data_IF_067508548140
#
_entry.id   IF_067508548140
#
_cell.length_a   1.000
_cell.length_b   1.000
_cell.length_c   1.000
_cell.angle_alpha   90.00
_cell.angle_beta   90.00
_cell.angle_gamma   90.00
#
_symmetry.space_group_name_H-M   'P 1'
#
loop_
_entity.id
_entity.type
_entity.pdbx_description
1 polymer ?
#
# COMPACT_ATOMS: atom_id res chain seq x y z
N UNK A 1 -32.10 -1.42 8.13
CA UNK A 1 -30.73 -1.39 8.22
C UNK A 1 -30.24 -2.44 9.22
N UNK A 2 -29.05 -3.29 9.47
CA UNK A 2 -28.85 -4.28 10.17
C UNK A 2 -28.03 -3.34 11.08
N UNK A 3 -28.48 -3.93 12.66
CA UNK A 3 -27.44 -3.06 14.00
C UNK A 3 -26.26 -3.31 13.72
N UNK A 4 -25.23 -2.45 14.26
CA UNK A 4 -23.96 -2.43 14.41
C UNK A 4 -23.28 -3.89 14.57
N UNK A 5 -24.13 -4.26 15.38
CA UNK A 5 -24.01 -6.07 15.94
C UNK A 5 -24.21 -7.05 14.47
N UNK A 6 -24.88 -6.89 13.86
CA UNK A 6 -25.26 -8.04 13.09
C UNK A 6 -24.62 -7.67 11.62
N UNK A 7 -23.92 -6.28 11.32
CA UNK A 7 -23.02 -5.94 10.58
C UNK A 7 -21.54 -6.65 10.69
N UNK A 8 -21.09 -6.84 11.75
CA UNK A 8 -19.68 -6.81 12.67
C UNK A 8 -19.65 -8.38 12.61
N UNK A 9 -20.98 -8.71 13.19
CA UNK A 9 -20.62 -10.38 12.78
C UNK A 9 -21.23 -11.28 11.69
N UNK A 10 -21.60 -10.49 10.89
CA UNK A 10 -21.83 -10.90 9.53
C UNK A 10 -20.55 -11.16 8.77
N UNK A 11 -20.07 -9.88 8.84
CA UNK A 11 -18.49 -9.58 8.17
C UNK A 11 -17.58 -10.50 8.78
N UNK A 12 -17.81 -10.42 9.97
CA UNK A 12 -16.89 -11.62 11.18
C UNK A 12 -16.77 -12.80 10.37
N UNK A 13 -18.21 -13.22 10.42
CA UNK A 13 -18.37 -14.48 10.06
C UNK A 13 -18.05 -15.19 8.57
N UNK A 14 -18.32 -13.88 7.23
CA UNK A 14 -17.35 -14.33 6.11
C UNK A 14 -16.03 -14.58 6.14
N UNK A 15 -15.52 -13.36 6.28
CA UNK A 15 -13.91 -13.55 6.80
C UNK A 15 -13.23 -14.80 7.57
N UNK A 16 -13.97 -15.20 8.58
CA UNK A 16 -13.22 -16.23 9.32
C UNK A 16 -11.96 -16.95 8.24
N UNK A 17 -12.45 -18.22 7.33
CA UNK A 17 -12.39 -18.67 6.58
C UNK A 17 -10.89 -18.13 5.51
N UNK A 18 -11.11 -16.72 5.14
CA UNK A 18 -10.07 -16.01 4.55
C UNK A 18 -8.91 -15.45 5.19
N UNK A 19 -9.66 -15.41 6.73
CA UNK A 19 -8.28 -14.96 7.80
C UNK A 19 -7.58 -15.91 7.92
N UNK A 20 -8.36 -17.15 8.49
CA UNK A 20 -7.39 -17.97 8.85
C UNK A 20 -6.04 -18.87 7.58
N UNK A 21 -6.70 -18.60 6.48
CA UNK A 21 -5.99 -18.94 5.15
C UNK A 21 -4.40 -17.41 5.26
N UNK A 22 -5.13 -16.40 5.25
CA UNK A 22 -4.29 -15.22 4.97
C UNK A 22 -3.23 -15.50 6.14
N UNK A 23 -3.65 -15.57 7.10
CA UNK A 23 -2.33 -16.10 8.60
C UNK A 23 -1.77 -17.25 8.55
N UNK A 24 -1.93 -18.65 7.94
CA UNK A 24 -1.00 -19.94 7.21
C UNK A 24 -0.35 -19.03 6.02
N UNK A 25 -0.86 -18.64 5.45
CA UNK A 25 0.05 -17.88 4.51
C UNK A 25 1.53 -16.72 4.80
N UNK A 26 0.57 -16.10 5.68
CA UNK A 26 1.88 -14.68 6.39
C UNK A 26 2.82 -15.98 7.48
N UNK A 27 2.57 -17.19 8.07
CA UNK A 27 3.13 -17.99 8.60
C UNK A 27 4.29 -18.26 7.83
N UNK A 28 4.11 -19.11 6.75
CA UNK A 28 5.04 -19.67 5.44
C UNK A 28 5.97 -18.47 4.91
N UNK A 29 5.48 -16.95 4.92
CA UNK A 29 6.27 -16.13 4.36
C UNK A 29 7.43 -15.59 5.46
N UNK A 30 7.10 -15.60 6.57
CA UNK A 30 7.81 -15.06 7.93
C UNK A 30 8.76 -16.45 8.35
N UNK A 31 8.22 -17.97 8.14
CA UNK A 31 8.92 -18.91 8.56
C UNK A 31 9.92 -19.33 7.12
N UNK A 32 9.71 -19.08 6.65
CA UNK A 32 10.78 -19.46 5.28
C UNK A 32 12.28 -19.10 5.15
N UNK A 33 12.76 -18.28 6.28
CA UNK A 33 14.14 -17.78 6.48
C UNK A 33 15.30 -18.87 6.68
N UNK A 34 15.21 -20.01 6.97
CA UNK A 34 16.22 -21.18 6.98
C UNK A 34 15.95 -22.54 6.01
N UNK A 35 17.08 -22.33 5.47
CA UNK A 35 16.79 -23.90 4.07
C UNK A 35 15.96 -23.48 2.67
N UNK A 36 16.09 -22.99 1.91
CA UNK A 36 15.87 -23.62 0.85
C UNK A 36 16.80 -22.99 -0.58
N UNK A 37 17.80 -23.67 -1.24
CA UNK A 37 18.02 -23.59 -2.72
C UNK A 37 17.28 -22.92 -3.65
N UNK A 38 18.20 -22.21 -4.88
CA UNK A 38 17.51 -21.53 -5.46
C UNK A 38 17.32 -22.86 -6.43
N UNK A 39 16.59 -22.57 -7.23
CA UNK A 39 16.50 -22.98 -8.34
C UNK A 39 15.54 -22.73 -9.80
N UNK A 40 15.88 -22.91 -10.98
CA UNK A 40 15.51 -21.42 -11.97
C UNK A 40 14.65 -22.04 -12.99
N UNK A 41 13.78 -21.32 -13.03
CA UNK A 41 12.47 -21.33 -13.94
C UNK A 41 12.79 -21.32 -15.34
N UNK A 42 12.96 -22.40 -15.98
CA UNK A 42 12.65 -22.81 -17.47
C UNK A 42 11.38 -22.07 -18.10
N UNK A 43 12.15 -21.60 -19.43
CA UNK A 43 11.01 -20.77 -20.21
C UNK A 43 9.88 -22.13 -20.75
N UNK A 44 8.83 -21.50 -21.24
CA UNK A 44 8.34 -22.29 -22.70
C UNK A 44 7.38 -21.20 -23.33
N UNK A 45 8.54 -21.27 -24.47
CA UNK A 45 7.57 -20.57 -25.97
C UNK A 45 6.48 -21.33 -26.55
N UNK A 46 5.68 -20.41 -26.96
CA UNK A 46 4.56 -21.18 -27.86
C UNK A 46 4.09 -20.46 -28.84
N UNK A 47 3.73 -19.92 -30.24
CA UNK A 47 2.88 -18.81 -31.10
C UNK A 47 1.53 -18.76 -31.20
N UNK A 48 1.38 -17.57 -31.91
CA UNK A 48 0.29 -17.51 -32.89
C UNK A 48 -0.96 -16.41 -32.67
N UNK A 49 -1.23 -15.42 -33.21
CA UNK A 49 -2.69 -15.28 -33.88
C UNK A 49 -2.91 -13.93 -33.44
N UNK A 50 -3.13 -12.95 -33.85
CA UNK A 50 -4.25 -11.84 -34.50
C UNK A 50 -5.28 -11.54 -34.53
N UNK A 51 -5.23 -10.38 -34.24
CA UNK A 51 -6.74 -9.71 -34.24
C UNK A 51 -6.08 -8.04 -34.08
N UNK A 52 -5.92 -6.83 -35.16
CA UNK A 52 -6.28 -5.63 -35.40
C UNK A 52 -7.04 -5.40 -35.29
N UNK A 53 -7.79 -4.49 -33.96
CA UNK A 53 -8.43 -3.31 -33.70
C UNK A 53 -7.97 -1.82 -33.39
N UNK A 54 -7.79 -1.02 -34.36
CA UNK A 54 -7.85 0.58 -33.90
C UNK A 54 -7.46 1.06 -33.01
N UNK A 55 -6.07 1.56 -32.57
CA UNK A 55 -5.45 2.14 -31.24
C UNK A 55 -4.30 3.13 -31.60
N UNK A 56 -4.41 4.08 -32.48
CA UNK A 56 -3.73 5.12 -32.59
C UNK A 56 -3.43 6.39 -31.66
N UNK A 57 -4.25 6.20 -30.72
CA UNK A 57 -3.66 7.25 -29.56
C UNK A 57 -3.20 6.87 -28.72
N UNK A 58 -3.51 5.35 -28.16
CA UNK A 58 -2.41 4.58 -27.05
C UNK A 58 -1.55 4.25 -27.26
N UNK A 59 -0.93 4.44 -28.43
CA UNK A 59 0.57 3.98 -28.64
C UNK A 59 1.66 4.96 -28.78
N UNK A 60 1.10 6.36 -29.09
CA UNK A 60 2.24 7.45 -28.81
C UNK A 60 2.27 8.00 -27.64
N UNK A 61 1.29 7.73 -26.68
CA UNK A 61 1.50 8.08 -25.23
C UNK A 61 2.38 7.10 -24.61
N UNK A 62 2.14 5.64 -24.76
CA UNK A 62 3.22 4.44 -24.62
C UNK A 62 4.72 4.74 -25.04
N UNK A 63 5.07 5.27 -26.69
CA UNK A 63 6.11 5.43 -26.86
C UNK A 63 6.66 7.10 -26.73
N UNK A 64 5.82 7.87 -26.18
CA UNK A 64 6.90 8.52 -25.31
C UNK A 64 7.19 8.26 -23.92
N UNK A 65 6.50 7.49 -23.48
CA UNK A 65 6.90 7.00 -22.12
C UNK A 65 8.09 6.04 -22.59
N UNK A 66 8.69 5.65 -23.61
CA UNK A 66 9.42 4.48 -23.97
C UNK A 66 10.29 5.03 -24.50
N UNK A 67 10.71 6.64 -24.47
CA UNK A 67 11.84 7.10 -24.52
C UNK A 67 12.85 6.66 -23.68
N UNK A 68 14.12 5.60 -23.75
CA UNK A 68 14.82 5.05 -22.86
C UNK A 68 15.11 5.33 -21.69
N UNK A 69 14.57 4.80 -21.06
CA UNK A 69 15.03 4.48 -19.51
C UNK A 69 16.24 4.37 -19.22
N UNK A 70 17.34 5.51 -18.91
CA UNK A 70 18.74 5.38 -19.20
C UNK A 70 19.30 4.18 -17.40
N UNK A 71 18.12 4.28 -17.12
CA UNK A 71 18.16 3.35 -15.21
C UNK A 71 17.10 2.43 -15.99
N UNK A 72 17.66 0.67 -15.30
CA UNK A 72 16.52 -0.29 -15.22
C UNK A 72 16.61 -0.15 -14.12
N UNK A 73 15.20 0.59 -13.52
CA UNK A 73 14.78 0.53 -12.40
C UNK A 73 13.87 -0.21 -11.97
N UNK A 74 14.12 -0.95 -10.79
CA UNK A 74 14.05 -2.21 -10.00
C UNK A 74 12.44 -2.31 -9.58
N UNK A 75 12.11 -1.02 -8.93
CA UNK A 75 10.52 -0.70 -8.53
C UNK A 75 10.23 0.90 -9.26
N UNK A 76 8.89 1.23 -9.21
CA UNK A 76 8.03 2.02 -9.46
C UNK A 76 8.17 3.10 -8.75
N UNK A 77 8.37 4.58 -9.19
CA UNK A 77 8.85 5.40 -8.06
C UNK A 77 7.23 6.27 -7.41
N UNK A 78 7.16 6.79 -6.82
CA UNK A 78 5.85 7.72 -6.21
C UNK A 78 4.46 8.54 -7.41
N UNK A 79 5.75 8.76 -8.89
CA UNK A 79 4.57 9.58 -9.09
C UNK A 79 5.57 9.51 -10.85
N UNK A 80 4.39 9.45 -11.84
CA UNK A 80 4.98 9.34 -13.06
C UNK A 80 6.12 9.83 -13.46
N UNK A 81 7.26 9.46 -13.83
CA UNK A 81 8.05 10.72 -14.81
C UNK A 81 7.83 11.70 -15.34
N UNK A 82 6.59 11.55 -16.73
CA UNK A 82 5.87 13.08 -16.70
C UNK A 82 5.49 13.98 -15.43
N UNK A 83 4.93 13.22 -14.61
CA UNK A 83 4.40 14.32 -13.40
C UNK A 83 5.99 14.94 -12.45
N UNK A 84 6.77 14.12 -12.70
CA UNK A 84 7.75 14.39 -11.71
C UNK A 84 8.74 15.69 -12.73
N UNK A 85 8.72 15.55 -14.01
CA UNK A 85 9.02 16.17 -15.27
C UNK A 85 8.38 17.83 -14.81
N UNK A 86 7.44 17.69 -15.10
CA UNK A 86 5.95 18.87 -15.19
C UNK A 86 6.75 19.61 -13.77
N UNK A 87 6.75 18.95 -12.49
CA UNK A 87 7.26 19.93 -11.44
C UNK A 87 8.40 20.46 -11.28
N UNK A 88 9.53 19.36 -11.63
CA UNK A 88 10.95 19.74 -11.05
C UNK A 88 11.46 20.18 -12.35
N UNK A 89 11.18 20.29 -13.55
CA UNK A 89 11.95 20.10 -15.04
C UNK A 89 12.91 18.66 -15.18
N UNK A 90 13.13 17.69 -14.66
CA UNK A 90 13.92 17.11 -14.53
C UNK A 90 12.78 15.63 -14.51
N UNK A 91 13.38 14.70 -15.12
CA UNK A 91 13.33 13.28 -15.09
C UNK A 91 13.51 12.77 -14.28
N UNK A 92 12.87 11.12 -14.31
CA UNK A 92 13.31 10.07 -13.27
C UNK A 92 14.67 9.68 -13.01
N UNK A 93 15.20 9.75 -14.14
CA UNK A 93 16.82 9.56 -14.83
C UNK A 93 18.15 10.67 -14.38
N UNK A 94 17.29 11.39 -14.51
CA UNK A 94 18.05 12.81 -14.83
C UNK A 94 17.84 12.82 -12.78
N UNK A 95 17.42 12.94 -11.89
CA UNK A 95 17.27 12.45 -10.65
C UNK A 95 17.85 11.59 -10.29
N UNK A 96 18.19 10.54 -10.79
CA UNK A 96 18.97 9.40 -10.19
C UNK A 96 20.89 9.86 -10.75
N UNK A 97 20.84 10.26 -11.90
CA UNK A 97 22.19 10.72 -12.23
C UNK A 97 22.69 11.85 -11.43
N UNK A 98 21.85 12.72 -10.63
CA UNK A 98 22.52 14.06 -9.82
C UNK A 98 22.39 13.66 -8.76
N UNK A 99 21.51 12.37 -7.89
CA UNK A 99 22.03 12.14 -6.54
C UNK A 99 23.25 10.75 -6.59
N UNK A 100 23.20 10.35 -7.43
CA UNK A 100 24.49 9.48 -7.75
C UNK A 100 25.80 10.34 -7.78
N UNK A 101 25.81 11.30 -8.82
CA UNK A 101 26.99 12.38 -8.89
C UNK A 101 27.15 12.95 -7.67
N UNK A 102 25.96 13.72 -7.31
CA UNK A 102 25.83 14.68 -5.37
C UNK A 102 26.43 13.80 -4.30
N UNK A 103 25.42 13.38 -3.88
CA UNK A 103 25.77 12.83 -2.52
C UNK A 103 25.95 11.32 -2.51
N UNK A 104 26.19 10.67 -3.64
CA UNK A 104 26.90 8.94 -3.65
C UNK A 104 25.32 8.25 -3.79
N UNK A 105 24.78 6.98 -4.51
CA UNK A 105 24.40 5.87 -4.75
C UNK A 105 24.20 5.82 -3.46
N UNK A 106 24.73 5.74 -2.56
CA UNK A 106 24.65 4.79 -0.69
C UNK A 106 24.56 6.01 -0.01
N UNK A 107 24.32 6.96 -0.14
CA UNK A 107 23.74 7.89 1.06
C UNK A 107 22.98 7.83 1.75
N UNK A 108 22.51 8.22 2.65
CA UNK A 108 21.64 7.75 3.60
C UNK A 108 20.46 8.94 3.50
N UNK A 109 18.92 8.14 3.48
CA UNK A 109 17.59 9.00 3.37
C UNK A 109 17.70 10.75 3.61
N UNK A 110 18.33 10.85 5.38
CA UNK A 110 18.16 12.21 5.27
C UNK A 110 18.86 13.00 4.32
N UNK A 111 20.37 12.37 3.92
CA UNK A 111 20.90 13.05 3.28
C UNK A 111 20.97 13.17 1.65
N UNK A 112 20.38 12.93 1.10
CA UNK A 112 19.61 12.77 0.20
C UNK A 112 18.69 13.87 0.14
N UNK A 113 17.57 14.09 1.45
CA UNK A 113 16.24 15.15 1.15
C UNK A 113 17.37 16.70 1.27
N UNK A 114 18.62 16.71 2.14
CA UNK A 114 19.17 17.91 2.35
C UNK A 114 19.54 17.95 1.08
N UNK A 115 20.04 17.27 0.22
CA UNK A 115 21.11 18.10 -1.00
C UNK A 115 20.22 18.14 -1.80
N UNK A 116 18.76 17.56 -1.87
CA UNK A 116 17.53 17.73 -3.07
C UNK A 116 17.52 19.54 -3.11
N UNK A 117 17.35 19.77 -1.52
CA UNK A 117 16.78 20.83 -1.33
C UNK A 117 17.48 22.18 -1.41
N UNK A 118 18.97 21.37 -0.77
CA UNK A 118 20.41 22.18 -1.35
C UNK A 118 20.60 22.62 -2.95
N UNK A 119 20.01 21.78 -4.03
CA UNK A 119 20.70 21.54 -4.92
C UNK A 119 19.71 22.26 -6.27
N UNK A 120 18.28 22.01 -5.33
CA UNK A 120 17.09 22.58 -6.46
C UNK A 120 16.34 23.19 -5.73
N UNK A 121 15.05 23.61 -6.48
CA UNK A 121 13.87 24.64 -5.94
C UNK A 121 12.88 24.28 -5.20
N UNK A 122 13.33 22.77 -5.04
CA UNK A 122 12.51 21.80 -4.41
C UNK A 122 11.69 21.99 -2.84
N UNK A 123 10.45 21.77 -2.23
CA UNK A 123 10.25 21.95 -0.95
C UNK A 123 10.81 20.46 -0.47
N UNK A 124 10.33 20.98 0.74
CA UNK A 124 10.66 19.64 1.86
C UNK A 124 9.93 18.55 1.36
N UNK A 125 8.40 18.55 1.05
CA UNK A 125 7.51 17.11 0.34
C UNK A 125 7.85 16.85 -0.51
N UNK A 126 8.48 17.73 -2.02
CA UNK A 126 8.82 17.26 -3.36
C UNK A 126 10.05 16.59 -2.93
N UNK A 127 11.24 17.35 -1.88
CA UNK A 127 12.53 16.67 -2.01
C UNK A 127 12.57 15.27 -1.09
N UNK A 128 12.08 15.06 -0.16
CA UNK A 128 11.18 13.49 -0.13
C UNK A 128 10.91 12.48 -0.42
N UNK A 129 9.65 12.90 -1.39
CA UNK A 129 9.07 12.47 -2.48
C UNK A 129 10.28 12.01 -3.54
N UNK A 130 10.97 12.48 -3.36
CA UNK A 130 12.54 12.26 -4.80
C UNK A 130 13.46 11.64 -4.16
N UNK A 131 13.48 11.36 -2.87
CA UNK A 131 15.01 10.42 -1.90
C UNK A 131 13.60 9.24 -2.10
N UNK A 132 12.78 9.07 -1.75
CA UNK A 132 12.08 7.91 -1.90
C UNK A 132 11.78 7.21 -2.99
N UNK A 133 11.71 8.33 -3.94
CA UNK A 133 11.81 7.30 -5.62
C UNK A 133 12.78 6.86 -6.13
N UNK A 134 13.99 7.84 -5.73
CA UNK A 134 15.02 7.32 -5.95
C UNK A 134 15.52 5.70 -5.18
N UNK A 135 15.49 5.91 -3.49
CA UNK A 135 15.60 4.58 -3.02
C UNK A 135 14.50 3.48 -3.80
N UNK A 136 13.78 3.38 -4.42
CA UNK A 136 13.25 2.64 -4.83
C UNK A 136 13.42 2.20 -6.36
N UNK A 137 13.69 3.15 -6.88
CA UNK A 137 13.99 2.76 -8.52
C UNK A 137 15.40 2.17 -8.42
N UNK A 138 16.61 2.68 -7.65
CA UNK A 138 18.01 1.93 -7.39
C UNK A 138 17.92 0.74 -6.46
N UNK A 139 16.91 0.27 -5.88
CA UNK A 139 16.40 -1.28 -5.03
C UNK A 139 16.97 -0.82 -3.46
N UNK A 140 17.07 0.30 -3.13
CA UNK A 140 18.05 0.77 -1.59
C UNK A 140 16.43 0.50 -0.94
N UNK A 141 15.22 0.76 -1.67
CA UNK A 141 13.77 0.75 -0.31
C UNK A 141 13.06 -0.35 -1.40
N UNK A 142 12.40 -1.25 -0.92
CA UNK A 142 10.70 -1.90 -1.41
C UNK A 142 9.86 -0.74 -1.18
N UNK A 143 8.85 -1.31 -2.28
CA UNK A 143 7.74 -0.38 -2.59
C UNK A 143 6.97 -0.84 -1.16
N UNK A 144 6.48 0.52 -0.55
CA UNK A 144 5.40 0.26 0.58
C UNK A 144 6.41 0.09 2.02
N UNK A 145 7.51 0.09 1.52
CA UNK A 145 8.70 -0.16 3.10
C UNK A 145 8.49 1.13 3.64
N UNK A 146 8.60 1.14 5.08
CA UNK A 146 8.77 2.08 6.14
C UNK A 146 10.36 2.57 6.02
N UNK A 147 10.26 3.12 7.05
CA UNK A 147 11.71 4.23 7.35
C UNK A 147 12.41 3.10 8.57
N UNK A 148 11.70 2.53 9.15
CA UNK A 148 11.98 1.14 10.29
C UNK A 148 12.27 0.18 9.70
N UNK A 149 12.13 0.21 8.50
CA UNK A 149 12.31 -1.38 7.49
C UNK A 149 10.81 -2.13 7.60
N UNK A 150 9.88 -1.63 7.98
CA UNK A 150 8.68 -2.59 7.84
C UNK A 150 8.03 -2.33 6.96
N UNK A 151 6.50 -2.63 6.39
CA UNK A 151 5.94 -2.49 5.73
C UNK A 151 4.48 -2.38 5.56
N UNK A 152 4.07 -1.85 4.64
CA UNK A 152 2.64 -1.28 4.62
C UNK A 152 1.70 -1.46 3.62
N UNK A 153 0.41 -2.18 3.79
CA UNK A 153 -0.32 -2.33 3.05
C UNK A 153 -1.82 -1.33 3.14
N UNK A 154 -2.72 -1.17 2.64
CA UNK A 154 -3.12 -0.01 1.96
C UNK A 154 -4.12 -0.52 1.16
N UNK A 155 -5.91 -0.13 1.36
CA UNK A 155 -7.00 -0.30 0.67
C UNK A 155 -7.98 0.88 1.09
N UNK A 156 -8.86 1.02 0.54
CA UNK A 156 -9.69 2.33 0.69
C UNK A 156 -11.07 1.54 -0.38
N UNK A 157 -12.22 2.19 0.00
CA UNK A 157 -13.35 2.72 -0.29
C UNK A 157 -15.12 2.83 0.13
N UNK A 158 -15.14 4.00 -0.57
CA UNK A 158 -16.36 4.63 -0.73
C UNK A 158 -18.01 3.97 -0.42
N UNK A 159 -17.91 3.59 0.82
CA UNK A 159 -19.23 2.85 1.82
C UNK A 159 -20.32 3.82 1.43
N UNK A 160 -22.04 3.17 1.60
CA UNK A 160 -22.97 4.31 1.25
C UNK A 160 -23.46 4.70 2.50
N UNK A 161 -22.83 4.93 3.43
CA UNK A 161 -22.75 5.13 4.87
C UNK A 161 -22.65 6.45 5.70
N UNK A 162 -23.24 7.22 6.29
CA UNK A 162 -22.53 8.10 7.29
C UNK A 162 -21.19 7.53 8.17
N UNK A 163 -20.48 9.03 8.00
CA UNK A 163 -18.76 8.66 8.93
C UNK A 163 -19.90 8.19 10.01
N UNK A 164 -20.05 8.64 10.99
CA UNK A 164 -20.12 7.91 12.60
C UNK A 164 -20.63 6.38 12.37
N UNK A 165 -21.36 6.08 11.19
CA UNK A 165 -22.21 4.55 11.24
C UNK A 165 -20.48 3.90 11.39
N UNK A 166 -19.51 4.18 10.54
CA UNK A 166 -18.54 3.55 10.25
C UNK A 166 -17.68 3.25 11.53
N UNK A 167 -17.20 5.03 11.92
CA UNK A 167 -16.85 5.31 13.54
C UNK A 167 -17.17 4.71 14.35
N UNK A 168 -18.40 4.24 14.55
CA UNK A 168 -19.05 3.49 15.63
C UNK A 168 -18.99 2.25 15.91
N UNK A 169 -18.60 1.79 14.57
CA UNK A 169 -18.00 0.29 14.16
C UNK A 169 -16.99 -0.16 14.33
N UNK A 170 -15.87 0.64 14.37
CA UNK A 170 -14.18 0.59 14.81
C UNK A 170 -14.26 1.24 16.06
N UNK A 171 -14.92 2.01 16.89
CA UNK A 171 -14.74 2.80 18.32
C UNK A 171 -14.65 1.74 19.39
N UNK A 172 -16.19 0.93 19.17
CA UNK A 172 -16.84 0.04 20.30
C UNK A 172 -15.88 -1.37 20.05
N UNK A 173 -15.76 -2.07 21.41
CA UNK A 173 -14.59 -3.10 21.25
C UNK A 173 -15.64 -4.49 21.26
N UNK A 174 -17.03 -4.59 21.03
CA UNK A 174 -17.74 -5.24 20.75
C UNK A 174 -17.47 -5.88 19.55
N UNK A 175 -18.21 -4.45 18.54
CA UNK A 175 -18.09 -4.99 17.13
C UNK A 175 -16.97 -4.75 16.86
N UNK A 176 -16.22 -3.81 16.92
CA UNK A 176 -14.56 -4.13 16.61
C UNK A 176 -14.19 -5.39 16.42
N UNK A 177 -13.98 -6.44 17.14
CA UNK A 177 -13.84 -7.89 17.78
C UNK A 177 -14.34 -8.76 16.81
N UNK A 178 -15.88 -8.34 16.75
CA UNK A 178 -16.58 -8.99 15.83
C UNK A 178 -16.40 -8.67 14.16
N UNK A 179 -16.11 -7.31 13.97
CA UNK A 179 -16.08 -6.95 12.50
C UNK A 179 -14.73 -7.40 11.88
N UNK A 180 -13.48 -6.93 12.54
CA UNK A 180 -11.76 -7.52 11.80
C UNK A 180 -11.82 -8.84 12.53
N UNK A 181 -12.38 -9.25 13.08
CA UNK A 181 -12.10 -11.16 13.58
C UNK A 181 -10.83 -11.18 14.17
N UNK A 182 -10.17 -10.47 15.01
CA UNK A 182 -8.85 -10.33 15.98
C UNK A 182 -8.89 -10.18 17.11
N UNK A 183 -7.95 -10.42 17.55
CA UNK A 183 -8.03 -9.43 18.88
C UNK A 183 -7.22 -8.49 18.62
N UNK A 184 -8.02 -7.28 19.20
CA UNK A 184 -7.43 -6.03 19.32
C UNK A 184 -7.72 -4.96 20.17
N UNK A 185 -6.69 -3.69 20.52
CA UNK A 185 -6.97 -3.03 21.00
C UNK A 185 -7.23 -1.71 20.39
N UNK A 186 -7.36 -0.82 21.01
CA UNK A 186 -8.41 0.90 20.36
C UNK A 186 -7.29 1.52 21.14
N UNK A 187 -6.04 2.21 20.14
CA UNK A 187 -5.21 3.16 20.65
C UNK A 187 -5.40 4.33 20.11
N UNK A 188 -6.72 5.13 20.38
CA UNK A 188 -7.15 6.32 20.10
C UNK A 188 -7.95 6.98 20.80
N UNK A 189 -8.30 8.23 20.88
CA UNK A 189 -9.54 8.91 21.01
C UNK A 189 -10.59 8.72 20.26
N UNK A 190 -11.84 8.67 20.52
CA UNK A 190 -13.25 8.44 19.63
C UNK A 190 -13.43 9.88 18.93
N UNK A 191 -12.59 10.69 19.49
CA UNK A 191 -12.48 12.07 19.02
C UNK A 191 -11.95 12.67 17.87
N UNK A 192 -10.31 11.58 17.90
CA UNK A 192 -9.71 11.45 16.54
C UNK A 192 -9.47 11.53 15.44
N UNK A 193 -9.35 12.25 13.97
CA UNK A 193 -9.87 11.84 12.75
C UNK A 193 -9.09 10.62 12.21
N UNK A 194 -7.76 9.95 12.70
CA UNK A 194 -7.56 8.57 12.46
C UNK A 194 -7.77 7.60 13.45
N UNK A 195 -8.51 6.57 13.44
CA UNK A 195 -8.37 5.13 14.34
C UNK A 195 -7.10 4.51 14.15
N UNK A 196 -6.44 4.19 15.09
CA UNK A 196 -5.49 2.90 15.57
C UNK A 196 -5.76 2.00 16.41
N UNK A 197 -6.09 0.78 15.63
CA UNK A 197 -6.31 -0.21 16.32
C UNK A 197 -4.67 -1.36 15.73
N UNK A 198 -4.51 -2.08 17.47
CA UNK A 198 -3.04 -3.25 16.98
C UNK A 198 -4.43 -4.35 17.09
N UNK A 199 -3.67 -5.16 16.16
CA UNK A 199 -4.36 -6.42 16.32
C UNK A 199 -3.53 -7.86 16.82
N UNK A 200 -3.87 -8.82 17.01
CA UNK A 200 -3.34 -10.18 17.58
C UNK A 200 -3.91 -11.07 17.19
N UNK A 201 -3.27 -12.47 16.90
CA UNK A 201 -3.73 -13.55 16.85
C UNK A 201 -3.40 -14.74 17.53
N UNK A 202 -4.00 -15.62 19.00
CA UNK A 202 -3.41 -16.09 19.57
C UNK A 202 -2.31 -15.69 20.88
N UNK A 203 -2.83 -14.42 20.87
CA UNK A 203 -1.31 -13.66 21.52
C UNK A 203 -0.29 -12.89 21.06
N UNK A 204 -0.74 -13.10 19.93
CA UNK A 204 0.92 -12.92 18.95
C UNK A 204 0.17 -11.73 17.97
N UNK A 205 0.94 -10.27 18.05
CA UNK A 205 0.67 -9.13 17.19
C UNK A 205 1.64 -9.45 16.26
N UNK A 206 0.30 -8.89 14.89
CA UNK A 206 0.28 -8.79 13.43
C UNK A 206 0.26 -7.33 13.28
N UNK A 207 0.73 -6.91 13.99
CA UNK A 207 0.72 -5.68 13.73
C UNK A 207 -0.35 -4.17 13.88
N UNK A 208 -0.65 -3.31 12.96
CA UNK A 208 -1.52 -2.08 13.60
C UNK A 208 -2.49 -1.65 12.22
N UNK A 209 -3.67 -1.24 12.70
CA UNK A 209 -4.54 -0.71 11.69
C UNK A 209 -4.65 0.95 11.59
N UNK A 210 -4.44 1.70 10.86
CA UNK A 210 -5.22 2.80 10.82
C UNK A 210 -6.18 2.79 10.46
N UNK A 211 -7.45 3.36 10.21
CA UNK A 211 -8.09 3.78 9.58
C UNK A 211 -8.42 5.51 9.27
N UNK A 212 -8.94 5.77 8.56
CA UNK A 212 -9.27 7.01 7.93
C UNK A 212 -10.79 7.06 7.60
N UNK A 213 -11.78 8.18 7.67
CA UNK A 213 -12.80 8.17 7.35
C UNK A 213 -13.06 9.83 7.07
N UNK A 214 -12.97 9.37 5.60
CA UNK A 214 -13.47 11.26 4.79
C UNK A 214 -14.85 10.80 4.31
N UNK A 215 -15.86 11.34 4.79
CA UNK A 215 -16.88 11.82 4.49
C UNK A 215 -17.17 12.56 2.72
N UNK A 216 -17.96 12.22 2.24
CA UNK A 216 -18.40 13.04 1.16
C UNK A 216 -19.89 13.44 0.86
N UNK A 217 -19.52 14.92 0.04
CA UNK A 217 -21.11 15.31 -0.10
C UNK A 217 -22.17 15.19 -0.23
N UNK A 218 -21.95 13.82 -0.63
CA UNK A 218 -23.90 12.77 -1.00
C UNK A 218 -23.93 11.64 0.31
N UNK A 219 -23.20 11.75 1.41
CA UNK A 219 -23.57 11.28 2.70
C UNK A 219 -22.86 9.88 3.02
N UNK A 220 -22.10 9.57 1.48
CA UNK A 220 -20.95 8.88 1.67
C UNK A 220 -19.84 8.60 2.48
N UNK A 221 -19.39 8.06 2.67
CA UNK A 221 -17.61 8.02 2.97
C UNK A 221 -16.48 7.14 2.99
N UNK A 222 -15.71 7.81 2.22
CA UNK A 222 -14.45 7.12 2.02
C UNK A 222 -13.68 6.43 3.50
N UNK A 223 -13.62 4.96 3.30
CA UNK A 223 -13.17 4.12 4.38
C UNK A 223 -11.78 3.77 3.90
N UNK A 224 -10.60 4.34 4.45
CA UNK A 224 -9.24 3.34 4.32
C UNK A 224 -8.91 2.62 5.59
N UNK A 225 -8.21 1.97 4.80
CA UNK A 225 -7.64 0.73 5.80
C UNK A 225 -6.04 0.62 5.76
N UNK A 226 -4.95 0.89 6.38
CA UNK A 226 -3.94 0.63 6.08
C UNK A 226 -3.36 -0.42 7.05
N UNK A 227 -2.57 -1.25 7.17
CA UNK A 227 -2.15 -1.97 7.94
C UNK A 227 -0.39 -2.37 7.80
N UNK A 228 -0.05 -1.71 9.27
CA UNK A 228 1.55 -0.87 9.49
C UNK A 228 1.90 -2.62 10.06
N UNK A 229 3.41 -2.35 10.31
CA UNK A 229 4.42 -3.20 10.84
C UNK A 229 4.33 -4.50 10.19
N UNK A 230 3.99 -4.88 9.05
CA UNK A 230 4.22 -5.66 7.93
C UNK A 230 5.75 -5.96 7.56
N UNK A 231 6.25 -7.17 8.07
CA UNK A 231 7.91 -8.09 8.41
C UNK A 231 8.66 -7.65 6.96
N UNK A 232 7.88 -8.49 5.99
CA UNK A 232 8.41 -8.96 5.04
C UNK A 232 7.24 -8.03 3.45
N UNK A 233 8.18 -8.22 2.48
CA UNK A 233 7.62 -7.33 0.76
C UNK A 233 6.15 -7.86 0.59
N UNK A 234 6.29 -9.24 0.77
CA UNK A 234 5.02 -9.99 -0.11
C UNK A 234 3.94 -10.41 1.10
N UNK A 235 3.61 -9.77 2.25
CA UNK A 235 2.42 -9.28 2.82
C UNK A 235 2.32 -8.36 2.08
N UNK A 236 2.40 -7.47 1.68
CA UNK A 236 1.65 -6.13 1.11
C UNK A 236 0.69 -6.72 0.15
N UNK A 237 1.15 -7.65 -0.56
CA UNK A 237 0.20 -8.04 -1.30
C UNK A 237 -0.85 -8.93 -0.83
N UNK A 238 -0.62 -9.56 -0.22
CA UNK A 238 -1.47 -10.72 0.65
C UNK A 238 -2.25 -9.91 1.61
N UNK A 239 -2.09 -8.67 2.44
CA UNK A 239 -2.55 -8.34 3.39
C UNK A 239 -3.79 -7.09 2.38
N UNK A 240 -3.27 -6.86 1.29
CA UNK A 240 -4.22 -5.85 0.17
C UNK A 240 -5.10 -6.47 -0.34
N UNK A 241 -5.47 -7.84 -0.62
CA UNK A 241 -6.15 -9.09 -0.84
C UNK A 241 -7.39 -9.32 -0.15
N UNK A 242 -6.76 -9.69 1.60
CA UNK A 242 -7.33 -9.59 2.12
C UNK A 242 -8.47 -8.52 2.91
N UNK A 243 -7.78 -7.34 2.90
CA UNK A 243 -8.46 -5.99 3.07
C UNK A 243 -9.35 -5.28 2.13
N UNK A 244 -9.19 -6.17 0.47
CA UNK A 244 -10.35 -5.73 -0.74
C UNK A 244 -11.26 -6.50 -0.04
N UNK A 245 -11.23 -7.84 0.15
CA UNK A 245 -12.63 -9.26 0.26
C UNK A 245 -13.40 -8.46 1.66
N UNK A 246 -12.41 -7.75 3.23
CA UNK A 246 -12.99 -7.38 3.95
C UNK A 246 -13.70 -6.03 3.27
N UNK A 247 -13.44 -5.19 2.50
CA UNK A 247 -14.14 -3.77 2.44
C UNK A 247 -15.43 -4.56 1.60
N UNK A 248 -14.55 -5.60 0.50
CA UNK A 248 -16.35 -6.45 -0.08
C UNK A 248 -17.37 -6.62 0.98
N UNK A 249 -17.22 -7.26 1.70
CA UNK A 249 -18.07 -8.07 2.96
C UNK A 249 -18.97 -6.65 3.48
N UNK A 250 -17.84 -5.75 4.26
CA UNK A 250 -18.55 -4.70 4.95
C UNK A 250 -19.81 -4.05 3.97
N UNK A 251 -19.14 -3.66 2.49
CA UNK A 251 -19.99 -3.08 1.84
C UNK A 251 -21.62 -3.66 1.58
N UNK A 252 -21.41 -5.14 1.45
CA UNK A 252 -22.82 -6.03 0.89
C UNK A 252 -23.19 -5.87 2.70
N UNK A 253 -22.54 -6.08 3.53
CA UNK A 253 -23.56 -5.87 4.65
C UNK A 253 -24.05 -4.53 5.27
N UNK A 254 -23.67 -3.53 4.74
CA UNK A 254 -24.48 -2.12 4.73
C UNK A 254 -25.49 -1.84 4.19
N UNK A 255 -25.42 -2.54 2.31
CA UNK A 255 -27.14 -2.83 2.26
C UNK A 255 -27.68 -3.10 2.73
#
# INVERSE_FOLDING_TARGET
>A
MRSRAEISGAVGAQLRERRDETLARRAGLLGGGADAPAEPSSKPGSAASGAEVSGTETASAREASAAASRHDWVAQPMHSDAAIRAQTGQGWDDWIDAIDAGVGRDAAHPRIVEWVMANSEQNGWWSQGIAVSFERMTGRRLAGQMADGTFTANRSRTLPVDREVLRSLVADDENRDALLGFETEFRSKVASKTYKVLIACDGESIGGLLFTFDATADGRTKLAIMHEKLQVLDEIELWKAYWGDWLDALEGALV
#
